data_IF_365265244158
#
_entry.id   IF_365265244158
#
_cell.length_a   1.000
_cell.length_b   1.000
_cell.length_c   1.000
_cell.angle_alpha   90.00
_cell.angle_beta   90.00
_cell.angle_gamma   90.00
#
_symmetry.space_group_name_H-M   'P 1'
#
loop_
_entity.id
_entity.type
_entity.pdbx_description
1 polymer ?
2 non-polymer ?
3 non-polymer ?
4 water ?
#
# COMPACT_ATOMS: atom_id res chain seq x y z
N UNK A 1 3.48 -12.83 -11.43
CA UNK A 1 4.34 -12.54 -10.24
C UNK A 1 5.51 -11.61 -10.64
N UNK A 2 5.74 -10.60 -9.81
CA UNK A 2 6.86 -9.67 -9.96
C UNK A 2 7.57 -9.55 -8.59
N UNK A 3 6.80 -9.19 -7.55
CA UNK A 3 7.33 -9.02 -6.20
C UNK A 3 7.52 -10.36 -5.54
N UNK A 4 8.77 -10.60 -5.16
CA UNK A 4 9.20 -11.80 -4.50
C UNK A 4 9.82 -11.44 -3.16
N UNK A 5 9.44 -10.29 -2.61
CA UNK A 5 9.78 -9.97 -1.23
C UNK A 5 8.49 -10.06 -0.44
N UNK A 6 8.49 -10.89 0.58
CA UNK A 6 7.39 -11.00 1.52
C UNK A 6 8.07 -11.12 2.85
N UNK A 7 7.30 -10.80 3.88
CA UNK A 7 7.78 -10.83 5.26
C UNK A 7 7.67 -12.25 5.79
N UNK A 8 8.78 -12.79 6.27
CA UNK A 8 8.78 -14.08 6.94
C UNK A 8 8.24 -13.82 8.35
N UNK A 9 7.32 -14.67 8.81
CA UNK A 9 6.88 -14.68 10.22
C UNK A 9 5.81 -13.66 10.58
N UNK A 10 5.12 -13.13 9.58
CA UNK A 10 4.05 -12.12 9.79
C UNK A 10 2.94 -12.51 10.76
N UNK A 11 2.73 -11.63 11.75
CA UNK A 11 1.56 -11.69 12.61
C UNK A 11 0.55 -10.61 12.19
N UNK A 12 -0.46 -11.02 11.42
CA UNK A 12 -1.34 -10.04 10.77
C UNK A 12 -2.19 -9.27 11.76
N UNK A 13 -2.44 -9.83 12.95
CA UNK A 13 -3.34 -9.16 13.91
C UNK A 13 -2.66 -7.92 14.46
N UNK A 14 -1.33 -8.03 14.58
CA UNK A 14 -0.41 -6.96 15.03
C UNK A 14 -0.20 -5.78 14.06
N UNK A 15 -0.78 -5.83 12.86
CA UNK A 15 -0.70 -4.65 11.99
C UNK A 15 -1.91 -3.75 12.19
N UNK A 16 -2.84 -4.14 13.07
CA UNK A 16 -4.08 -3.39 13.21
C UNK A 16 -3.82 -1.94 13.57
N UNK A 17 -4.71 -1.07 13.13
CA UNK A 17 -4.69 0.30 13.59
C UNK A 17 -4.36 1.38 12.58
N UNK A 18 -3.91 2.51 13.11
CA UNK A 18 -3.68 3.74 12.32
C UNK A 18 -2.38 3.67 11.49
N UNK A 19 -2.48 4.02 10.23
CA UNK A 19 -1.32 4.17 9.39
C UNK A 19 -1.41 5.41 8.54
N UNK A 20 -0.26 5.86 8.06
CA UNK A 20 -0.20 6.97 7.09
C UNK A 20 0.58 6.52 5.85
N UNK A 21 0.08 6.80 4.64
CA UNK A 21 0.87 6.53 3.36
C UNK A 21 1.94 7.59 3.11
N UNK A 22 3.11 7.42 3.72
CA UNK A 22 4.15 8.42 3.59
C UNK A 22 4.77 8.51 2.17
N UNK A 23 4.75 7.38 1.47
CA UNK A 23 5.31 7.30 0.09
C UNK A 23 4.62 6.24 -0.70
N UNK A 24 4.63 6.39 -2.03
CA UNK A 24 4.04 5.41 -2.92
C UNK A 24 4.86 5.37 -4.18
N UNK A 25 4.89 4.21 -4.83
CA UNK A 25 5.59 4.08 -6.14
C UNK A 25 4.74 3.16 -7.04
N UNK A 26 4.88 3.30 -8.35
CA UNK A 26 4.18 2.37 -9.22
C UNK A 26 4.97 2.10 -10.50
N UNK A 27 4.59 1.02 -11.19
CA UNK A 27 5.31 0.55 -12.38
C UNK A 27 4.99 1.39 -13.59
N UNK A 28 3.83 2.05 -13.57
CA UNK A 28 3.42 2.90 -14.64
C UNK A 28 2.97 4.24 -14.12
N UNK A 29 3.37 5.34 -14.79
CA UNK A 29 3.12 6.72 -14.34
C UNK A 29 1.64 7.00 -14.14
N UNK A 30 0.83 6.60 -15.13
CA UNK A 30 -0.63 6.79 -15.14
C UNK A 30 -1.37 6.18 -13.93
N UNK A 31 -0.69 5.30 -13.19
CA UNK A 31 -1.25 4.65 -12.00
C UNK A 31 -1.26 5.57 -10.76
N UNK A 32 -0.38 6.57 -10.74
CA UNK A 32 -0.30 7.54 -9.64
C UNK A 32 -0.32 9.00 -10.10
N UNK A 33 -0.28 9.23 -11.42
CA UNK A 33 -0.07 10.56 -12.02
C UNK A 33 -1.08 11.61 -11.54
N UNK A 34 -2.33 11.45 -11.97
CA UNK A 34 -3.38 12.37 -11.53
C UNK A 34 -3.79 12.15 -10.07
N UNK A 35 -4.22 13.23 -9.42
CA UNK A 35 -4.96 13.19 -8.17
C UNK A 35 -6.06 12.11 -8.15
N UNK A 36 -6.66 11.86 -9.31
CA UNK A 36 -7.66 10.80 -9.45
C UNK A 36 -7.12 9.47 -10.05
N UNK A 37 -5.81 9.33 -10.14
CA UNK A 37 -5.22 8.10 -10.66
C UNK A 37 -5.70 6.85 -9.90
N UNK A 38 -5.90 5.74 -10.62
CA UNK A 38 -6.42 4.50 -10.04
C UNK A 38 -5.81 4.03 -8.70
N UNK A 39 -4.49 4.14 -8.53
CA UNK A 39 -3.83 3.55 -7.35
C UNK A 39 -3.34 4.57 -6.34
N UNK A 40 -3.70 5.82 -6.60
CA UNK A 40 -3.46 6.90 -5.66
C UNK A 40 -4.50 6.75 -4.52
N UNK A 41 -4.17 5.92 -3.54
CA UNK A 41 -5.01 5.62 -2.38
C UNK A 41 -4.22 5.92 -1.11
N UNK A 42 -4.91 6.51 -0.14
CA UNK A 42 -4.28 6.93 1.10
C UNK A 42 -4.86 6.06 2.21
N UNK A 43 -4.00 5.31 2.89
CA UNK A 43 -4.44 4.39 3.89
C UNK A 43 -4.78 5.14 5.17
N UNK A 44 -5.85 4.68 5.82
CA UNK A 44 -6.29 5.26 7.08
C UNK A 44 -6.11 4.29 8.24
N UNK A 45 -6.53 3.04 8.03
CA UNK A 45 -6.58 2.04 9.08
C UNK A 45 -6.50 0.65 8.46
N UNK A 46 -5.73 -0.21 9.11
CA UNK A 46 -5.81 -1.64 8.76
C UNK A 46 -6.62 -2.36 9.84
N UNK A 47 -7.63 -3.11 9.40
CA UNK A 47 -8.50 -3.89 10.29
C UNK A 47 -8.47 -5.39 9.95
N UNK A 48 -7.50 -6.13 10.49
CA UNK A 48 -7.54 -7.59 10.34
C UNK A 48 -8.76 -8.23 11.05
N UNK A 49 -9.47 -9.13 10.37
CA UNK A 49 -10.61 -9.85 10.98
C UNK A 49 -10.15 -10.98 11.93
N UNK A 50 -11.03 -11.44 12.88
CA UNK A 50 -10.64 -12.55 13.79
C UNK A 50 -10.14 -13.82 13.06
N UNK A 51 -10.73 -14.09 11.89
CA UNK A 51 -10.37 -15.20 11.01
C UNK A 51 -9.17 -14.96 10.05
N UNK A 52 -8.54 -13.79 10.13
CA UNK A 52 -7.31 -13.45 9.37
C UNK A 52 -7.40 -12.83 7.97
N UNK A 53 -8.58 -12.33 7.59
CA UNK A 53 -8.72 -11.45 6.41
C UNK A 53 -8.26 -10.04 6.75
N UNK A 54 -7.99 -9.22 5.73
CA UNK A 54 -7.47 -7.87 5.97
C UNK A 54 -8.41 -6.83 5.38
N UNK A 55 -9.15 -6.16 6.26
CA UNK A 55 -9.98 -5.02 5.84
C UNK A 55 -9.14 -3.74 5.77
N UNK A 56 -9.29 -3.00 4.68
CA UNK A 56 -8.47 -1.80 4.52
C UNK A 56 -9.40 -0.60 4.38
N UNK A 57 -9.30 0.34 5.32
CA UNK A 57 -9.99 1.62 5.21
C UNK A 57 -9.06 2.63 4.51
N UNK A 58 -9.54 3.24 3.43
CA UNK A 58 -8.75 4.29 2.78
C UNK A 58 -9.55 5.47 2.27
N UNK A 59 -8.85 6.49 1.81
CA UNK A 59 -9.41 7.63 1.07
C UNK A 59 -8.96 7.57 -0.38
N UNK A 60 -9.79 8.03 -1.31
CA UNK A 60 -9.27 8.40 -2.62
C UNK A 60 -10.13 9.44 -3.31
N UNK A 61 -9.51 10.22 -4.19
CA UNK A 61 -10.21 11.21 -5.02
C UNK A 61 -11.04 10.51 -6.09
N UNK A 62 -12.36 10.70 -6.07
CA UNK A 62 -13.23 10.08 -7.07
C UNK A 62 -14.17 11.01 -7.87
N UNK A 63 -14.70 12.06 -7.26
CA UNK A 63 -15.32 13.11 -8.06
C UNK A 63 -14.34 14.28 -8.16
N UNK A 64 -14.71 15.38 -7.52
CA UNK A 64 -13.80 16.44 -7.16
C UNK A 64 -13.88 16.39 -5.66
N UNK A 65 -13.94 15.17 -5.13
CA UNK A 65 -14.07 14.94 -3.71
C UNK A 65 -13.25 13.74 -3.26
N UNK A 66 -12.77 13.84 -2.03
CA UNK A 66 -12.02 12.82 -1.34
C UNK A 66 -13.01 11.85 -0.71
N UNK A 67 -13.22 10.73 -1.38
CA UNK A 67 -14.16 9.72 -0.93
C UNK A 67 -13.48 8.69 -0.03
N UNK A 68 -14.20 8.24 0.99
CA UNK A 68 -13.78 7.11 1.80
C UNK A 68 -14.10 5.80 1.09
N UNK A 69 -13.24 4.79 1.27
CA UNK A 69 -13.49 3.46 0.73
C UNK A 69 -13.09 2.37 1.72
N UNK A 70 -13.82 1.26 1.72
CA UNK A 70 -13.47 0.09 2.55
C UNK A 70 -13.27 -1.16 1.67
N UNK A 71 -12.02 -1.59 1.59
CA UNK A 71 -11.58 -2.72 0.78
C UNK A 71 -11.37 -3.97 1.69
N UNK A 72 -11.85 -5.13 1.23
CA UNK A 72 -11.57 -6.40 1.92
C UNK A 72 -10.61 -7.31 1.13
N UNK A 73 -9.46 -7.59 1.74
CA UNK A 73 -8.42 -8.48 1.16
C UNK A 73 -8.45 -9.82 1.89
N UNK A 74 -8.84 -10.85 1.18
CA UNK A 74 -9.04 -12.14 1.81
C UNK A 74 -7.72 -12.90 1.97
N UNK A 75 -7.55 -13.62 3.07
CA UNK A 75 -6.34 -14.41 3.27
C UNK A 75 -6.14 -15.50 2.20
N UNK A 76 -4.89 -15.92 2.04
CA UNK A 76 -4.48 -17.08 1.25
C UNK A 76 -3.67 -18.04 2.15
N UNK A 77 -3.09 -19.10 1.57
CA UNK A 77 -2.25 -20.02 2.34
C UNK A 77 -0.92 -19.45 2.75
N UNK A 78 -0.56 -18.32 2.15
CA UNK A 78 0.66 -17.62 2.53
C UNK A 78 0.27 -16.47 3.46
N UNK A 79 0.81 -16.46 4.68
CA UNK A 79 0.51 -15.39 5.65
C UNK A 79 0.72 -13.93 5.17
N UNK A 80 1.72 -13.67 4.33
CA UNK A 80 1.98 -12.27 3.88
C UNK A 80 1.23 -11.80 2.61
N UNK A 81 0.36 -12.65 2.04
CA UNK A 81 -0.28 -12.41 0.75
C UNK A 81 -1.79 -12.55 0.85
N UNK A 82 -2.53 -11.57 0.31
CA UNK A 82 -3.98 -11.46 0.46
C UNK A 82 -4.55 -11.21 -0.92
N UNK A 83 -5.85 -11.45 -1.10
CA UNK A 83 -6.49 -11.44 -2.40
C UNK A 83 -7.69 -10.50 -2.34
N UNK A 84 -7.76 -9.54 -3.26
CA UNK A 84 -8.93 -8.63 -3.37
C UNK A 84 -9.77 -9.03 -4.58
N UNK A 85 -11.07 -9.23 -4.36
CA UNK A 85 -11.98 -9.71 -5.42
C UNK A 85 -12.44 -8.60 -6.39
N UNK A 86 -12.29 -8.84 -7.70
CA UNK A 86 -12.76 -7.92 -8.77
C UNK A 86 -12.98 -8.63 -10.12
N UNK A 87 -13.24 -7.85 -11.18
CA UNK A 87 -13.21 -8.40 -12.54
C UNK A 87 -11.85 -9.09 -12.79
N UNK A 88 -10.83 -8.57 -12.12
CA UNK A 88 -9.48 -9.10 -12.19
C UNK A 88 -9.05 -9.55 -10.81
N UNK A 89 -8.13 -10.52 -10.76
CA UNK A 89 -7.54 -11.02 -9.53
C UNK A 89 -6.28 -10.21 -9.20
N UNK A 90 -6.33 -9.44 -8.12
CA UNK A 90 -5.23 -8.56 -7.72
C UNK A 90 -4.85 -8.80 -6.27
N UNK A 91 -3.54 -8.92 -6.00
CA UNK A 91 -3.00 -9.38 -4.71
C UNK A 91 -2.31 -8.30 -3.88
N UNK A 92 -2.50 -8.38 -2.57
CA UNK A 92 -1.79 -7.51 -1.64
C UNK A 92 -0.71 -8.34 -0.98
N UNK A 93 0.54 -7.84 -1.02
CA UNK A 93 1.66 -8.49 -0.34
C UNK A 93 2.30 -7.61 0.70
N UNK A 94 2.50 -8.14 1.91
CA UNK A 94 3.23 -7.41 2.96
C UNK A 94 4.73 -7.75 2.86
N UNK A 95 5.59 -6.76 2.62
CA UNK A 95 7.00 -7.05 2.31
C UNK A 95 7.83 -7.04 3.58
N UNK A 96 7.44 -6.18 4.52
CA UNK A 96 8.23 -6.00 5.70
C UNK A 96 7.51 -5.06 6.64
N UNK A 97 7.65 -5.33 7.93
CA UNK A 97 7.07 -4.47 8.96
C UNK A 97 7.68 -4.74 10.31
N UNK A 98 7.66 -3.70 11.13
CA UNK A 98 8.08 -3.84 12.52
C UNK A 98 6.89 -3.56 13.44
N UNK A 99 5.71 -3.41 12.84
CA UNK A 99 4.43 -3.33 13.55
C UNK A 99 4.16 -1.96 14.21
N UNK A 100 5.21 -1.42 14.84
CA UNK A 100 5.15 -0.24 15.71
C UNK A 100 5.48 1.07 15.02
N UNK A 101 6.11 1.01 13.83
CA UNK A 101 6.61 2.22 13.13
C UNK A 101 6.29 2.23 11.64
N UNK A 102 6.70 1.16 10.94
CA UNK A 102 6.57 1.12 9.47
C UNK A 102 6.04 -0.22 8.94
N UNK A 103 5.41 -0.17 7.76
CA UNK A 103 4.97 -1.35 7.08
C UNK A 103 5.13 -1.06 5.58
N UNK A 104 5.76 -1.98 4.87
CA UNK A 104 5.85 -1.86 3.37
C UNK A 104 4.95 -2.87 2.71
N UNK A 105 4.13 -2.46 1.74
CA UNK A 105 3.26 -3.40 1.04
C UNK A 105 3.16 -3.04 -0.43
N UNK A 106 2.84 -4.05 -1.26
CA UNK A 106 2.54 -3.87 -2.67
C UNK A 106 1.16 -4.40 -3.11
N UNK A 107 0.65 -3.83 -4.18
CA UNK A 107 -0.56 -4.30 -4.84
C UNK A 107 -0.16 -4.66 -6.26
N UNK A 108 -0.43 -5.88 -6.69
CA UNK A 108 -0.09 -6.26 -8.06
C UNK A 108 -1.18 -7.01 -8.80
N UNK A 109 -1.26 -6.73 -10.11
CA UNK A 109 -2.17 -7.39 -11.04
C UNK A 109 -1.68 -8.79 -11.45
N UNK A 110 -2.47 -9.51 -12.23
CA UNK A 110 -2.15 -10.91 -12.55
C UNK A 110 -1.25 -11.20 -13.77
N UNK A 111 -1.41 -10.44 -14.86
CA UNK A 111 -1.10 -11.04 -16.17
C UNK A 111 0.09 -10.55 -17.07
N UNK A 112 -0.09 -9.69 -18.09
CA UNK A 112 -1.26 -8.84 -18.34
C UNK A 112 -1.53 -8.35 -19.82
N UNK A 113 -0.49 -8.22 -20.69
CA UNK A 113 0.95 -8.60 -20.77
C UNK A 113 1.95 -7.91 -19.81
N UNK A 114 2.48 -8.71 -18.90
CA UNK A 114 3.41 -8.28 -17.86
C UNK A 114 2.78 -7.32 -16.85
N UNK A 115 2.89 -7.74 -15.59
CA UNK A 115 2.14 -7.17 -14.48
C UNK A 115 2.41 -5.68 -14.26
N UNK A 116 1.39 -4.99 -13.74
CA UNK A 116 1.50 -3.65 -13.20
C UNK A 116 1.31 -3.71 -11.66
N UNK A 117 1.89 -2.74 -10.96
CA UNK A 117 2.22 -2.87 -9.55
C UNK A 117 2.34 -1.47 -8.91
N UNK A 118 1.82 -1.33 -7.69
CA UNK A 118 2.07 -0.16 -6.83
C UNK A 118 2.42 -0.63 -5.42
N UNK A 119 3.34 0.10 -4.77
CA UNK A 119 3.84 -0.20 -3.42
C UNK A 119 3.78 1.07 -2.55
N UNK A 120 3.62 0.89 -1.24
CA UNK A 120 3.63 2.03 -0.30
C UNK A 120 4.53 1.78 0.89
N UNK A 121 4.99 2.89 1.48
CA UNK A 121 5.66 2.90 2.75
C UNK A 121 4.67 3.54 3.75
N UNK A 122 4.15 2.70 4.63
CA UNK A 122 3.13 3.08 5.59
C UNK A 122 3.90 3.30 6.85
N UNK A 123 3.58 4.38 7.56
CA UNK A 123 4.19 4.63 8.87
C UNK A 123 3.10 4.97 9.94
N UNK A 124 3.42 4.81 11.21
CA UNK A 124 2.39 4.94 12.28
C UNK A 124 1.98 6.38 12.56
N UNK A 125 2.86 7.32 12.23
CA UNK A 125 2.71 8.73 12.67
C UNK A 125 3.01 9.68 11.52
N UNK A 126 2.51 10.95 11.60
CA UNK A 126 2.75 11.95 10.54
C UNK A 126 4.12 12.60 10.62
N UNK A 127 5.16 11.78 10.42
CA UNK A 127 6.53 12.20 10.50
C UNK A 127 7.24 11.53 9.35
N UNK A 128 8.22 12.21 8.78
CA UNK A 128 9.10 11.63 7.77
C UNK A 128 10.09 10.66 8.46
N UNK A 129 9.88 9.36 8.30
CA UNK A 129 10.80 8.38 8.85
C UNK A 129 11.81 7.98 7.77
N UNK A 130 13.04 8.49 7.88
CA UNK A 130 14.05 8.28 6.82
C UNK A 130 14.48 6.83 6.71
N UNK A 131 14.43 6.10 7.81
CA UNK A 131 14.87 4.70 7.83
C UNK A 131 13.85 3.76 7.20
N UNK A 132 12.56 4.04 7.42
CA UNK A 132 11.45 3.38 6.75
C UNK A 132 11.59 3.63 5.24
N UNK A 133 11.84 4.90 4.86
CA UNK A 133 12.05 5.29 3.44
C UNK A 133 13.23 4.61 2.75
N UNK A 134 14.31 4.41 3.49
CA UNK A 134 15.50 3.66 3.01
C UNK A 134 15.13 2.23 2.73
N UNK A 135 14.38 1.62 3.64
CA UNK A 135 13.95 0.25 3.48
C UNK A 135 12.97 0.11 2.31
N UNK A 136 12.05 1.07 2.17
CA UNK A 136 11.18 1.19 0.95
C UNK A 136 12.00 1.29 -0.35
N UNK A 137 12.98 2.18 -0.38
CA UNK A 137 13.79 2.34 -1.59
C UNK A 137 14.58 1.09 -1.95
N UNK A 138 15.01 0.36 -0.92
CA UNK A 138 15.75 -0.90 -1.07
C UNK A 138 14.88 -1.95 -1.74
N UNK A 139 13.65 -2.09 -1.24
CA UNK A 139 12.64 -3.00 -1.78
C UNK A 139 12.30 -2.69 -3.23
N UNK A 140 12.32 -1.41 -3.57
CA UNK A 140 11.90 -0.93 -4.88
C UNK A 140 13.00 -1.12 -5.92
N UNK A 141 14.25 -1.20 -5.47
CA UNK A 141 15.37 -1.45 -6.38
C UNK A 141 15.13 -2.71 -7.20
N UNK A 142 14.54 -3.73 -6.58
CA UNK A 142 14.16 -4.97 -7.29
C UNK A 142 12.95 -4.88 -8.22
N UNK A 143 12.35 -3.69 -8.34
CA UNK A 143 11.06 -3.50 -9.01
C UNK A 143 11.13 -2.45 -10.15
N UNK A 144 10.36 -2.66 -11.24
CA UNK A 144 10.29 -1.76 -12.41
C UNK A 144 9.38 -0.53 -12.22
N UNK A 145 9.72 0.30 -11.24
CA UNK A 145 8.95 1.52 -10.92
C UNK A 145 9.25 2.73 -11.82
N UNK A 146 8.25 3.53 -12.18
CA UNK A 146 8.47 4.71 -13.03
C UNK A 146 7.83 5.97 -12.51
N UNK A 147 7.17 5.82 -11.36
CA UNK A 147 6.74 7.03 -10.62
C UNK A 147 6.90 6.75 -9.12
N UNK A 148 7.41 7.75 -8.39
CA UNK A 148 7.48 7.78 -6.89
C UNK A 148 7.05 9.13 -6.28
N UNK A 149 6.20 9.05 -5.26
CA UNK A 149 5.63 10.24 -4.59
C UNK A 149 5.97 10.13 -3.10
N UNK A 150 6.17 11.27 -2.44
CA UNK A 150 6.46 11.32 -1.01
C UNK A 150 5.67 12.49 -0.38
N UNK A 151 5.16 12.32 0.83
CA UNK A 151 4.28 13.36 1.46
C UNK A 151 4.90 13.99 2.68
N UNK A 152 4.60 15.27 2.92
CA UNK A 152 5.24 15.93 4.08
C UNK A 152 4.22 15.85 5.24
N UNK A 153 4.61 16.14 6.50
CA UNK A 153 3.69 15.97 7.62
C UNK A 153 2.39 16.75 7.56
N UNK A 154 2.46 17.91 6.91
CA UNK A 154 1.29 18.77 6.74
C UNK A 154 0.23 18.11 5.91
N UNK A 155 0.62 17.64 4.73
CA UNK A 155 -0.27 16.89 3.86
C UNK A 155 -0.76 15.61 4.52
N UNK A 156 0.10 14.94 5.29
CA UNK A 156 -0.26 13.66 5.93
C UNK A 156 -1.40 13.82 6.96
N UNK A 157 -1.54 15.04 7.49
CA UNK A 157 -2.72 15.35 8.33
C UNK A 157 -3.98 15.83 7.61
N UNK A 158 -3.91 15.98 6.28
CA UNK A 158 -5.06 16.37 5.46
C UNK A 158 -5.73 15.15 4.81
N UNK A 159 -7.01 15.29 4.49
CA UNK A 159 -7.77 14.32 3.71
C UNK A 159 -7.24 14.28 2.30
N UNK A 160 -6.89 13.09 1.81
CA UNK A 160 -6.33 12.93 0.46
C UNK A 160 -5.03 13.70 0.28
N UNK A 161 -4.36 14.00 1.38
CA UNK A 161 -2.98 14.51 1.37
C UNK A 161 -2.84 15.83 0.64
N UNK A 162 -3.88 16.62 0.77
CA UNK A 162 -4.04 17.88 0.06
C UNK A 162 -3.00 18.92 0.43
X LIG B 1 -9.89 1.23 -5.23
X LIG B 1 -9.27 -0.08 -5.65
X LIG B 1 -8.30 -0.58 -4.58
X LIG B 1 -6.86 -0.32 -4.98
X LIG B 1 -5.95 -0.29 -3.75
X LIG B 1 -6.15 -1.51 -2.88
X LIG B 1 -5.68 -1.25 -1.45
X LIG B 1 -4.75 -2.36 -1.01
X LIG B 1 -10.08 1.46 -4.01
X LIG B 1 -10.18 2.06 -6.12
X LIG C 1 -2.86 -14.60 4.15
#
# INVERSE_FOLDING_TARGET
LIVTQTMKGLDIQKVAGTWYSLAMAASDISLLDAQSAPLRVYVEELKPTPEGDLEILLQKWENGECAQKKIIAEKTKIPAVFKIDALNENKVLVLDTDYKKYLLFCMENSAEPEQSLACQCLVRTPEVDDEALEKFDKALKALPMHIRLSFNPTQLEEQCHI
OCA C1 C2 C3 C4 C5 C6 C7 C8 O1 O2
CL CL
#
